data_IF_691338257167
#
_entry.id   IF_691338257167
#
_cell.length_a   1.000
_cell.length_b   1.000
_cell.length_c   1.000
_cell.angle_alpha   90.00
_cell.angle_beta   90.00
_cell.angle_gamma   90.00
#
_symmetry.space_group_name_H-M   'P 1'
#
loop_
_entity.id
_entity.type
_entity.pdbx_description
1 polymer ?
#
# COMPACT_ATOMS: atom_id res chain seq x y z
N UNK A 1 11.30 0.90 2.21
CA UNK A 1 11.43 -0.93 2.02
C UNK A 1 11.38 -1.01 3.41
N UNK A 2 12.00 -0.28 4.21
CA UNK A 2 12.22 -0.32 5.99
C UNK A 2 10.76 -0.24 6.90
N UNK A 3 10.28 0.59 6.78
CA UNK A 3 8.79 0.66 7.09
C UNK A 3 7.83 -0.59 6.37
N UNK A 4 7.86 -0.55 4.96
CA UNK A 4 6.84 -1.75 4.75
C UNK A 4 7.08 -2.82 5.71
N UNK A 5 8.34 -3.67 6.25
CA UNK A 5 8.17 -4.86 6.67
C UNK A 5 7.73 -4.99 7.91
N UNK A 6 6.98 -3.69 9.02
CA UNK A 6 6.76 -3.76 10.44
C UNK A 6 5.24 -3.28 10.10
N UNK A 7 4.71 -2.53 8.79
CA UNK A 7 3.19 -2.05 8.58
C UNK A 7 2.49 -3.22 7.59
N UNK A 8 3.29 -4.01 6.73
CA UNK A 8 2.77 -3.81 5.75
C UNK A 8 2.28 -3.26 4.35
N UNK A 9 2.54 -2.52 4.36
CA UNK A 9 1.94 -1.14 3.54
C UNK A 9 3.22 -1.07 2.46
N UNK A 10 3.01 -1.27 1.08
CA UNK A 10 4.45 -0.56 0.10
C UNK A 10 4.40 0.69 -0.10
N UNK A 11 5.66 0.65 -0.04
CA UNK A 11 5.71 2.43 -0.19
C UNK A 11 5.63 3.38 -0.71
N UNK A 12 4.44 2.62 -1.95
CA UNK A 12 3.55 4.17 -2.62
C UNK A 12 2.49 4.39 -1.60
N UNK A 13 1.67 3.73 -0.90
CA UNK A 13 0.57 3.37 -0.13
C UNK A 13 1.35 4.17 1.54
N UNK A 14 2.39 4.62 1.55
CA UNK A 14 3.18 5.20 3.45
C UNK A 14 3.44 6.75 2.25
N UNK A 15 1.90 7.57 3.45
CA UNK A 15 2.33 8.66 3.50
C UNK A 15 2.65 9.57 4.86
N UNK A 16 4.06 9.50 4.90
CA UNK A 16 4.75 10.17 6.20
C UNK A 16 4.33 11.71 6.45
N UNK A 17 3.84 11.83 7.75
CA UNK A 17 3.74 13.20 7.92
C UNK A 17 4.55 13.28 9.16
N UNK A 18 5.56 14.89 9.09
CA UNK A 18 6.16 15.00 10.50
C UNK A 18 5.96 16.68 10.21
N UNK A 19 5.37 17.10 11.69
CA UNK A 19 4.90 18.77 12.03
C UNK A 19 3.69 18.96 11.11
N UNK A 20 2.79 18.27 10.74
CA UNK A 20 1.61 18.38 10.15
C UNK A 20 1.95 18.39 8.34
N UNK A 21 3.24 18.01 8.41
CA UNK A 21 3.60 18.59 6.90
C UNK A 21 3.50 16.60 6.19
N UNK A 22 3.20 16.59 5.54
CA UNK A 22 3.57 15.79 4.71
C UNK A 22 5.03 15.68 4.06
N UNK A 23 5.60 14.54 3.61
CA UNK A 23 6.86 13.93 3.55
C UNK A 23 7.08 13.21 2.20
N UNK A 24 7.97 13.50 1.32
CA UNK A 24 8.57 13.06 0.06
C UNK A 24 9.81 11.90 0.11
N UNK A 25 10.02 10.79 -0.15
CA UNK A 25 10.85 10.15 -0.41
C UNK A 25 12.39 10.82 -0.66
N UNK A 26 12.28 11.81 -1.36
CA UNK A 26 13.39 12.95 -1.21
C UNK A 26 14.01 13.86 -0.22
N UNK A 27 13.08 14.26 0.45
CA UNK A 27 13.04 14.50 1.60
C UNK A 27 13.75 13.85 2.94
N UNK A 28 15.32 14.49 3.17
CA UNK A 28 16.10 13.72 4.10
C UNK A 28 15.82 14.12 5.89
N UNK A 29 15.22 13.52 6.90
CA UNK A 29 15.10 13.46 7.90
C UNK A 29 15.86 14.12 8.86
N UNK A 30 17.15 14.85 8.58
CA UNK A 30 17.74 15.61 8.84
C UNK A 30 17.36 17.01 8.66
N UNK A 31 17.33 17.16 7.44
CA UNK A 31 17.04 18.32 6.57
C UNK A 31 15.40 19.02 6.98
N UNK A 32 14.61 17.80 7.11
CA UNK A 32 13.23 18.46 7.82
C UNK A 32 13.23 18.50 9.19
N UNK A 33 14.22 18.35 9.51
CA UNK A 33 14.56 18.69 11.27
C UNK A 33 13.38 17.49 12.35
N UNK A 34 13.78 16.50 11.93
CA UNK A 34 13.67 15.30 12.98
C UNK A 34 14.92 14.93 13.56
N UNK A 35 14.76 14.70 14.93
CA UNK A 35 15.54 14.33 15.30
C UNK A 35 15.17 12.73 16.80
N UNK A 36 16.05 12.58 17.35
CA UNK A 36 16.24 11.13 18.07
C UNK A 36 14.66 11.37 18.81
N UNK A 37 13.80 10.44 18.92
CA UNK A 37 12.51 10.20 19.36
C UNK A 37 11.61 11.08 19.16
N UNK A 38 11.82 12.24 17.78
CA UNK A 38 10.44 12.92 17.56
C UNK A 38 9.64 11.71 17.30
N UNK A 39 8.30 12.17 17.11
CA UNK A 39 6.87 10.98 15.87
C UNK A 39 6.92 11.79 15.09
N UNK A 40 7.07 10.43 14.40
CA UNK A 40 6.47 10.93 12.70
C UNK A 40 5.11 10.05 12.00
N UNK A 41 4.16 10.66 11.89
CA UNK A 41 2.93 9.64 10.99
C UNK A 41 3.04 9.08 10.22
N UNK A 42 2.67 7.91 10.12
CA UNK A 42 2.37 6.81 8.87
C UNK A 42 0.81 7.28 8.77
N UNK A 43 0.35 7.30 7.75
CA UNK A 43 -0.95 7.14 7.00
C UNK A 43 -1.28 5.77 5.93
N UNK A 44 -1.65 5.42 5.70
CA UNK A 44 -2.15 4.53 4.32
C UNK A 44 -2.87 5.48 3.12
N UNK A 45 -2.38 5.48 2.32
CA UNK A 45 -2.99 6.39 0.92
C UNK A 45 -4.34 5.95 0.62
N UNK A 46 -5.33 6.23 0.50
CA UNK A 46 -6.87 6.00 0.72
C UNK A 46 -7.23 5.59 -0.80
N UNK A 47 -6.13 6.35 -1.63
CA UNK A 47 -6.88 6.41 -3.28
C UNK A 47 -6.17 4.95 -3.45
N UNK A 48 -5.47 4.51 -3.19
CA UNK A 48 -4.14 3.00 -3.60
C UNK A 48 -4.83 1.97 -3.33
N UNK A 49 -5.27 2.04 -1.77
CA UNK A 49 -6.32 1.09 -1.06
C UNK A 49 -7.86 0.47 -2.04
N UNK A 50 -8.47 1.79 -2.33
CA UNK A 50 -9.02 1.67 -3.08
C UNK A 50 -9.34 0.93 -4.51
N UNK A 51 -8.40 1.28 -5.05
CA UNK A 51 -7.64 0.78 -6.46
C UNK A 51 -7.21 -0.98 -6.43
N UNK A 52 -6.45 -1.35 -5.32
CA UNK A 52 -6.74 -2.15 -4.66
C UNK A 52 -7.50 -3.36 -4.43
N UNK A 53 -8.54 -3.11 -4.20
CA UNK A 53 -9.83 -3.51 -3.60
C UNK A 53 -10.62 -3.59 -5.16
N UNK A 54 -10.79 -2.69 -5.89
CA UNK A 54 -11.57 -2.97 -6.77
C UNK A 54 -10.67 -4.06 -8.09
N UNK A 55 -9.37 -3.75 -8.16
CA UNK A 55 -8.75 -5.24 -8.77
C UNK A 55 -8.73 -6.59 -8.11
N UNK A 56 -8.84 -6.62 -6.92
CA UNK A 56 -9.02 -7.57 -6.05
C UNK A 56 -10.59 -8.06 -6.42
N UNK A 57 -11.74 -7.46 -6.49
CA UNK A 57 -13.00 -7.79 -6.87
C UNK A 57 -13.00 -8.26 -8.34
N UNK A 58 -12.61 -7.03 -9.33
CA UNK A 58 -12.31 -7.71 -11.04
C UNK A 58 -11.81 -9.03 -11.12
N UNK A 59 -10.76 -9.34 -10.60
CA UNK A 59 -10.02 -10.91 -10.16
C UNK A 59 -11.11 -12.08 -9.70
N UNK A 60 -11.31 -11.52 -8.76
CA UNK A 60 -12.74 -12.36 -7.96
C UNK A 60 -13.74 -12.50 -9.31
N UNK A 61 -14.44 -12.13 -10.04
CA UNK A 61 -15.57 -11.77 -10.69
C UNK A 61 -15.15 -13.17 -11.87
N UNK A 62 -13.70 -12.41 -12.41
CA UNK A 62 -13.62 -13.35 -13.42
C UNK A 62 -13.10 -15.30 -13.55
N UNK A 63 -12.57 -14.90 -11.89
CA UNK A 63 -12.36 -16.27 -11.26
C UNK A 63 -13.64 -17.48 -11.37
N UNK A 64 -14.79 -16.41 -10.89
CA UNK A 64 -15.99 -17.25 -11.24
C UNK A 64 -16.71 -17.28 -12.54
N UNK A 65 -16.04 -16.53 -13.30
CA UNK A 65 -16.42 -16.81 -14.70
C UNK A 65 -15.97 -18.39 -15.81
N UNK A 66 -15.20 -18.63 -15.01
CA UNK A 66 -14.58 -19.60 -16.01
C UNK A 66 -15.13 -21.36 -15.84
N UNK A 67 -15.81 -21.61 -16.74
CA UNK A 67 -16.18 -22.92 -16.57
C UNK A 67 -14.95 -24.21 -16.82
N UNK A 68 -14.98 -24.38 -15.82
CA UNK A 68 -14.20 -25.59 -15.68
C UNK A 68 -14.66 -26.73 -16.42
N UNK A 69 -13.79 -27.08 -17.49
CA UNK A 69 -14.15 -28.14 -18.41
C UNK A 69 -13.88 -29.48 -17.90
N UNK A 70 -15.20 -30.18 -17.35
CA UNK A 70 -14.84 -31.66 -17.49
C UNK A 70 -14.39 -32.73 -18.55
N UNK A 71 -13.10 -32.25 -19.02
CA UNK A 71 -12.70 -33.25 -20.01
C UNK A 71 -12.17 -34.49 -19.69
N UNK A 72 -13.48 -35.72 -19.42
CA UNK A 72 -13.46 -37.16 -18.77
C UNK A 72 -13.94 -37.49 -20.46
N UNK A 73 -13.30 -37.86 -21.56
CA UNK A 73 -13.82 -38.97 -22.63
C UNK A 73 -13.51 -40.47 -22.12
N UNK A 74 -14.39 -41.32 -22.07
CA UNK A 74 -14.46 -42.49 -22.13
C UNK A 74 -15.89 -42.98 -22.76
#
# INVERSE_FOLDING_TARGET
VMLSMVTGLEPREQRLLFKGKEREDTDHLHMVGVRDKDKVLLLEDPALKDMKLRAARAVAAQVTQSPRQPFIQV
#
